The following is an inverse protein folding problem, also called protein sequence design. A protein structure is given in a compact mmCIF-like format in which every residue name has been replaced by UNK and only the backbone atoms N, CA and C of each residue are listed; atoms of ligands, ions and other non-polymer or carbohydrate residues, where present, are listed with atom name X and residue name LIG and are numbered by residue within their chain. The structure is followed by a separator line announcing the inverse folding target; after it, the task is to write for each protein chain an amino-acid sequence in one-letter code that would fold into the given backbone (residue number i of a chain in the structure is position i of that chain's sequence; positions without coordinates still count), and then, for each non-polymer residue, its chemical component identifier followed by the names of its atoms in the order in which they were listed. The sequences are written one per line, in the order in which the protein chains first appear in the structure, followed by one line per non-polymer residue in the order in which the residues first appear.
data_IF_645948179173
#
_entry.id   IF_645948179173
#
_cell.length_a   1.000
_cell.length_b   1.000
_cell.length_c   1.000
_cell.angle_alpha   90.00
_cell.angle_beta   90.00
_cell.angle_gamma   90.00
#
_symmetry.space_group_name_H-M   'P 1'
#
loop_
_entity.id
_entity.type
_entity.pdbx_description
1 polymer ?
#
# COMPACT_ATOMS: atom_id res chain seq x y z
N UNK A 1 1.53 29.02 10.83
CA UNK A 1 2.79 28.63 10.05
C UNK A 1 4.60 29.06 10.92
N UNK A 2 4.71 29.56 12.11
CA UNK A 2 5.97 29.48 12.92
C UNK A 2 6.63 28.39 13.73
N UNK A 3 5.19 27.57 14.02
CA UNK A 3 5.54 26.16 14.31
C UNK A 3 6.05 25.19 13.06
N UNK A 4 5.54 25.76 12.08
CA UNK A 4 5.81 24.58 11.21
C UNK A 4 7.34 24.66 10.49
N UNK A 5 7.11 26.26 10.36
CA UNK A 5 8.95 26.27 9.72
C UNK A 5 9.89 26.21 10.74
N UNK A 6 9.45 26.33 12.47
CA UNK A 6 10.22 26.09 13.48
C UNK A 6 10.91 23.97 13.28
N UNK A 7 9.65 23.30 13.00
CA UNK A 7 10.12 22.23 12.69
C UNK A 7 10.32 21.34 11.55
N UNK A 8 10.39 22.66 10.04
CA UNK A 8 11.06 22.20 9.28
C UNK A 8 12.59 22.34 9.77
N UNK A 9 13.28 23.90 10.20
CA UNK A 9 14.43 23.83 10.61
C UNK A 9 15.08 22.80 11.51
N UNK A 10 14.38 22.15 11.79
CA UNK A 10 14.91 20.90 12.54
C UNK A 10 14.80 19.89 12.41
N UNK A 11 14.54 19.41 10.41
CA UNK A 11 14.94 18.60 9.42
C UNK A 11 13.40 17.95 9.42
N UNK A 12 12.27 18.14 10.01
CA UNK A 12 11.37 17.30 10.24
C UNK A 12 10.56 17.97 8.18
N UNK A 13 10.38 16.22 8.15
CA UNK A 13 9.39 16.30 6.17
C UNK A 13 8.03 16.55 6.03
N UNK A 14 7.57 16.05 7.46
CA UNK A 14 5.89 15.89 7.22
C UNK A 14 5.82 16.41 8.63
N UNK A 15 4.10 16.90 8.29
CA UNK A 15 3.49 17.15 9.51
C UNK A 15 2.20 16.46 9.15
N UNK A 16 1.62 15.63 10.46
CA UNK A 16 0.30 15.10 10.58
C UNK A 16 -0.25 15.48 11.08
N UNK A 17 -1.57 15.63 11.57
CA UNK A 17 -2.33 15.72 12.60
C UNK A 17 -3.86 15.15 11.84
N UNK A 18 -4.63 15.09 13.35
CA UNK A 18 -6.20 15.12 13.41
C UNK A 18 -6.84 15.71 13.18
N UNK A 19 -8.02 16.28 12.63
CA UNK A 19 -8.77 17.72 13.00
C UNK A 19 -10.54 16.80 13.23
N UNK A 20 -10.88 15.58 13.63
CA UNK A 20 -11.55 15.64 14.60
C UNK A 20 -13.18 15.80 13.89
N UNK A 21 -13.12 15.53 12.47
CA UNK A 21 -14.46 15.58 11.58
C UNK A 21 -15.04 16.98 11.41
N UNK A 22 -14.30 17.74 11.75
CA UNK A 22 -15.06 18.99 12.12
C UNK A 22 -14.47 20.08 10.68
N UNK A 23 -15.76 20.39 9.74
CA UNK A 23 -15.08 21.21 8.77
C UNK A 23 -15.03 22.20 8.56
N UNK A 24 -14.93 23.15 9.97
CA UNK A 24 -14.59 24.15 10.15
C UNK A 24 -13.06 24.65 9.98
N UNK A 25 -12.50 23.11 10.70
CA UNK A 25 -10.89 22.47 10.76
C UNK A 25 -10.58 22.06 9.61
N UNK A 26 -11.25 21.50 8.93
CA UNK A 26 -10.62 20.55 7.89
C UNK A 26 -10.39 21.66 6.78
N UNK A 27 -11.28 23.24 6.30
CA UNK A 27 -10.80 24.04 5.84
C UNK A 27 -9.95 24.67 6.31
N UNK A 28 -9.77 25.10 7.44
CA UNK A 28 -8.34 26.11 7.85
C UNK A 28 -7.32 25.17 7.44
N UNK A 29 -7.06 23.77 7.71
CA UNK A 29 -5.80 22.67 7.42
C UNK A 29 -5.68 22.65 6.43
N UNK A 30 -6.52 22.82 5.47
CA UNK A 30 -6.58 22.96 3.27
C UNK A 30 -5.72 24.18 3.09
N UNK A 31 -6.08 25.46 3.47
CA UNK A 31 -5.47 26.60 3.79
C UNK A 31 -4.08 26.71 3.72
N UNK A 32 -3.80 25.74 5.09
CA UNK A 32 -2.37 25.63 5.25
C UNK A 32 -1.87 24.52 4.10
N UNK A 33 -2.46 23.92 3.47
CA UNK A 33 -1.34 22.76 2.62
C UNK A 33 -2.13 21.97 3.47
N UNK A 34 -2.38 21.60 4.21
CA UNK A 34 -2.83 20.00 4.42
C UNK A 34 -3.76 19.15 3.66
N UNK A 35 -3.60 18.06 3.41
CA UNK A 35 -4.42 17.08 2.96
C UNK A 35 -5.11 15.77 3.73
N UNK A 36 -6.10 15.38 2.82
CA UNK A 36 -6.66 14.74 3.90
C UNK A 36 -5.67 12.96 3.33
N UNK A 37 -5.25 12.37 4.03
CA UNK A 37 -4.69 10.86 4.41
C UNK A 37 -5.28 9.90 5.02
N UNK A 38 -6.66 9.65 4.89
CA UNK A 38 -7.17 8.90 5.62
C UNK A 38 -7.88 8.99 7.08
N UNK A 39 -7.53 7.69 7.50
CA UNK A 39 -7.86 7.60 8.87
C UNK A 39 -6.75 7.23 10.11
N UNK A 40 -6.42 7.45 11.40
CA UNK A 40 -5.82 6.71 12.28
C UNK A 40 -6.33 5.46 12.96
N UNK A 41 -5.28 5.12 13.78
CA UNK A 41 -5.44 3.80 14.21
C UNK A 41 -7.26 3.43 15.29
N UNK A 42 -7.59 4.88 15.76
CA UNK A 42 -8.92 4.94 16.11
C UNK A 42 -10.67 5.01 15.24
N UNK A 43 -10.00 5.51 14.10
CA UNK A 43 -10.61 6.15 12.77
C UNK A 43 -11.35 7.09 12.39
N UNK A 44 -10.19 8.04 13.41
CA UNK A 44 -10.42 9.61 13.19
C UNK A 44 -9.55 10.53 12.13
N UNK A 45 -10.53 11.09 11.16
CA UNK A 45 -10.07 11.71 10.34
C UNK A 45 -8.36 12.01 10.30
N UNK A 46 -7.18 11.93 9.91
CA UNK A 46 -5.95 12.87 9.42
C UNK A 46 -5.90 13.44 8.42
N UNK A 47 -5.04 14.48 8.46
CA UNK A 47 -4.43 15.00 7.11
C UNK A 47 -3.19 14.76 7.46
N UNK A 48 -2.28 15.10 6.28
CA UNK A 48 -0.86 15.82 5.83
C UNK A 48 -0.44 16.48 5.05
N UNK A 49 0.57 17.47 5.96
CA UNK A 49 0.98 18.13 5.13
C UNK A 49 2.53 17.89 3.78
N UNK A 50 2.26 16.96 3.00
CA UNK A 50 3.22 16.49 2.25
C UNK A 50 4.74 17.19 1.89
N UNK A 51 5.45 16.76 2.29
CA UNK A 51 7.01 17.34 1.82
C UNK A 51 7.31 17.91 0.67
N UNK A 52 7.62 19.06 0.52
CA UNK A 52 8.01 19.84 -1.09
C UNK A 52 8.87 18.53 -2.54
N UNK A 53 7.99 18.75 -3.07
CA UNK A 53 8.42 17.82 -4.82
C UNK A 53 10.17 17.27 -4.70
N UNK A 54 11.07 18.27 -4.34
CA UNK A 54 12.20 18.02 -4.28
C UNK A 54 12.71 16.76 -3.41
N UNK A 55 11.46 16.56 -2.43
CA UNK A 55 12.17 15.02 -1.55
C UNK A 55 12.39 13.92 -2.45
N UNK A 56 13.35 12.90 -2.33
CA UNK A 56 13.58 12.22 -3.20
C UNK A 56 12.42 10.97 -3.27
N UNK A 57 12.13 10.43 -4.32
CA UNK A 57 11.05 9.17 -4.73
C UNK A 57 11.81 8.41 -5.05
N UNK A 58 11.56 6.82 -4.41
CA UNK A 58 12.07 5.80 -4.81
C UNK A 58 11.31 4.39 -4.33
N UNK A 59 11.81 2.87 -5.06
CA UNK A 59 10.83 1.75 -4.70
C UNK A 59 12.11 1.21 -4.38
N UNK A 60 11.42 0.86 -3.10
CA UNK A 60 12.68 -0.30 -2.34
C UNK A 60 12.15 -1.81 -1.99
N UNK A 61 12.71 -2.01 -2.19
CA UNK A 61 11.87 -4.19 -1.44
C UNK A 61 12.74 -3.75 0.00
N UNK A 62 11.40 -4.27 0.70
CA UNK A 62 12.17 -4.39 2.54
C UNK A 62 12.57 -5.39 2.70
N UNK A 63 13.34 -4.62 3.34
CA UNK A 63 14.70 -5.90 3.81
C UNK A 63 14.46 -6.49 5.36
N UNK A 64 13.76 -5.28 5.84
CA UNK A 64 13.49 -5.20 7.84
C UNK A 64 12.31 -5.99 7.70
N UNK A 65 11.43 -7.31 8.05
CA UNK A 65 10.43 -7.51 8.26
C UNK A 65 9.34 -6.79 9.46
N UNK A 66 10.66 -6.20 10.52
CA UNK A 66 9.74 -5.70 11.76
C UNK A 66 10.20 -4.23 11.25
N UNK A 67 10.19 -3.45 10.18
CA UNK A 67 9.98 -2.24 10.32
C UNK A 67 8.40 -1.78 10.00
N UNK A 68 8.26 -0.91 11.11
CA UNK A 68 7.22 -0.32 11.40
C UNK A 68 6.05 0.32 10.48
N UNK A 69 6.44 0.70 9.28
CA UNK A 69 6.24 1.10 8.14
C UNK A 69 5.14 -0.13 7.13
N UNK A 70 5.81 -1.65 7.43
CA UNK A 70 4.89 -2.07 6.95
C UNK A 70 3.33 -2.09 7.62
N UNK A 71 3.58 -2.14 9.08
CA UNK A 71 2.32 -2.44 9.39
C UNK A 71 1.53 -1.29 9.30
N UNK A 72 1.89 -0.33 9.53
CA UNK A 72 1.18 1.23 9.04
C UNK A 72 0.59 1.28 7.79
N UNK A 73 1.23 0.63 6.88
CA UNK A 73 0.57 0.68 5.71
C UNK A 73 -0.15 -0.65 5.57
N UNK A 74 -0.11 -1.96 5.67
CA UNK A 74 -1.07 -2.90 5.73
C UNK A 74 -2.41 -2.52 6.21
N UNK A 75 -2.09 -1.90 7.76
CA UNK A 75 -3.30 -1.62 8.28
C UNK A 75 -4.03 0.12 8.15
N UNK A 76 -3.63 0.72 7.50
CA UNK A 76 -3.86 1.89 6.62
C UNK A 76 -5.07 0.97 4.85
N UNK A 77 -4.20 -0.17 4.71
CA UNK A 77 -4.58 -0.66 3.40
C UNK A 77 -6.18 -1.87 4.16
N UNK A 78 -5.76 -2.12 5.08
CA UNK A 78 -7.32 -2.87 5.70
C UNK A 78 -8.42 -2.19 6.17
N UNK A 79 -7.91 -0.71 6.53
CA UNK A 79 -8.85 -0.36 7.33
C UNK A 79 -9.56 0.48 6.04
N UNK A 80 -9.06 0.85 4.69
CA UNK A 80 -9.64 1.13 3.57
C UNK A 80 -10.89 0.56 3.25
N UNK A 81 -9.98 -1.28 2.76
CA UNK A 81 -11.73 -2.19 2.77
C UNK A 81 -12.54 -2.77 3.71
N UNK A 82 -12.87 -2.13 4.38
CA UNK A 82 -12.86 -2.15 5.40
C UNK A 82 -13.19 -3.26 6.70
N UNK A 83 -11.66 -3.98 6.71
CA UNK A 83 -11.05 -4.90 7.40
C UNK A 83 -11.06 -4.38 8.84
N UNK A 84 -10.46 -5.25 9.73
CA UNK A 84 -9.93 -4.91 11.29
C UNK A 84 -8.10 -4.83 10.96
N UNK A 85 -7.77 -4.14 11.48
CA UNK A 85 -6.39 -4.01 11.76
C UNK A 85 -5.75 -5.68 12.06
N UNK A 86 -4.38 -5.76 11.53
CA UNK A 86 -3.91 -7.02 11.76
C UNK A 86 -3.69 -7.52 13.14
N UNK A 87 -3.98 -8.18 13.96
CA UNK A 87 -3.81 -8.60 15.43
C UNK A 87 -2.37 -8.88 15.22
N UNK A 88 -2.01 -9.14 16.63
CA UNK A 88 -0.35 -9.88 17.22
C UNK A 88 0.07 -10.59 16.74
N UNK A 89 -1.14 -11.85 16.62
CA UNK A 89 -0.92 -13.10 15.48
C UNK A 89 -0.59 -12.77 14.20
N UNK A 90 -1.27 -12.36 13.58
CA UNK A 90 -1.21 -11.87 11.92
C UNK A 90 0.10 -10.88 11.51
N UNK A 91 0.41 -10.12 12.65
CA UNK A 91 1.95 -9.29 12.28
C UNK A 91 2.79 -10.45 12.11
N UNK A 92 3.30 -11.09 13.30
CA UNK A 92 4.31 -12.13 13.78
C UNK A 92 3.73 -12.86 12.61
N UNK A 93 2.62 -13.23 11.63
CA UNK A 93 3.08 -14.30 10.70
C UNK A 93 3.47 -13.43 9.38
N UNK A 94 2.78 -12.36 9.55
CA UNK A 94 3.33 -11.74 8.05
C UNK A 94 4.79 -10.98 8.15
N UNK A 95 5.32 -10.93 9.07
CA UNK A 95 6.61 -10.77 9.18
C UNK A 95 7.50 -12.13 9.35
N UNK A 96 7.15 -13.27 9.46
CA UNK A 96 7.50 -14.08 9.46
C UNK A 96 7.60 -14.68 7.70
N UNK A 97 6.75 -14.51 7.19
CA UNK A 97 6.17 -14.80 5.45
C UNK A 97 7.59 -13.95 4.86
N UNK A 98 7.54 -12.51 5.56
CA UNK A 98 8.43 -11.64 4.70
C UNK A 98 10.15 -12.53 5.08
N UNK A 99 10.27 -13.09 6.19
CA UNK A 99 11.55 -12.99 6.71
C UNK A 99 12.07 -14.82 5.87
N UNK A 100 11.09 -15.52 5.67
CA UNK A 100 11.78 -16.89 5.03
C UNK A 100 11.32 -16.36 3.53
N UNK A 101 10.71 -15.45 2.86
CA UNK A 101 10.81 -14.90 1.62
C UNK A 101 9.97 -15.64 0.74
N UNK A 102 8.52 -15.70 1.58
CA UNK A 102 6.87 -16.13 0.79
C UNK A 102 6.24 -15.05 0.23
N UNK A 103 6.58 -13.71 0.80
CA UNK A 103 6.23 -12.68 0.03
C UNK A 103 7.54 -11.60 0.43
N UNK A 104 6.92 -10.88 -0.92
CA UNK A 104 8.05 -9.73 -0.72
C UNK A 104 7.15 -8.50 -1.33
N UNK A 105 7.88 -7.31 -0.49
CA UNK A 105 7.34 -6.18 -0.43
C UNK A 105 8.27 -4.72 -0.96
N UNK A 106 7.11 -4.30 -1.75
CA UNK A 106 7.80 -3.13 -2.14
C UNK A 106 7.13 -1.84 -1.70
N UNK A 107 8.37 -0.77 -1.36
CA UNK A 107 7.59 0.23 -0.48
C UNK A 107 8.46 1.46 -1.52
N UNK A 108 7.25 2.25 -1.79
CA UNK A 108 7.50 3.69 -2.54
C UNK A 108 7.67 4.42 -1.53
N UNK A 109 8.51 4.89 -1.46
CA UNK A 109 9.19 5.85 -0.15
C UNK A 109 9.16 7.56 -1.24
N UNK A 110 8.82 8.67 -0.16
CA UNK A 110 9.16 9.75 -0.54
C UNK A 110 10.77 10.36 0.64
N UNK A 111 11.66 10.33 0.67
CA UNK A 111 12.68 10.53 1.70
C UNK A 111 12.71 9.01 2.46
N UNK A 112 12.46 9.05 4.00
CA UNK A 112 12.62 7.76 4.83
C UNK A 112 11.18 7.56 5.06
N UNK A 113 10.10 8.18 4.64
CA UNK A 113 8.95 7.88 4.69
C UNK A 113 8.09 6.60 3.66
N UNK A 114 7.85 5.53 3.75
CA UNK A 114 7.16 4.56 2.91
C UNK A 114 5.77 5.48 3.06
N UNK A 115 4.61 5.33 1.80
CA UNK A 115 4.41 6.04 1.35
C UNK A 115 3.01 5.42 0.20
N UNK A 116 3.31 4.54 0.27
CA UNK A 116 2.59 2.93 -0.50
C UNK A 116 3.66 1.85 -0.32
N UNK A 117 2.70 1.18 -0.86
CA UNK A 117 3.15 -0.50 -0.78
C UNK A 117 3.13 -1.60 -2.15
N UNK A 118 3.33 -2.55 -2.54
CA UNK A 118 2.54 -3.71 -3.40
C UNK A 118 3.44 -4.94 -2.61
N UNK A 119 3.02 -5.93 -2.54
CA UNK A 119 3.27 -7.29 -2.39
C UNK A 119 3.39 -8.08 -3.41
N UNK A 120 4.32 -9.01 -3.45
CA UNK A 120 4.75 -10.25 -4.74
C UNK A 120 4.67 -11.52 -3.51
N UNK A 121 3.88 -12.52 -3.67
CA UNK A 121 3.65 -14.05 -3.22
C UNK A 121 4.01 -14.59 -4.37
N UNK A 122 4.92 -15.41 -4.61
CA UNK A 122 5.64 -16.44 -5.12
C UNK A 122 5.36 -17.75 -5.03
N UNK A 123 5.19 -18.58 -5.64
CA UNK A 123 5.24 -20.28 -5.83
C UNK A 123 5.52 -20.93 -6.98
N UNK A 124 5.64 -22.20 -7.01
CA UNK A 124 6.04 -22.87 -8.26
C UNK A 124 4.49 -23.38 -8.34
N UNK A 125 4.34 -23.59 -10.05
CA UNK A 125 3.16 -23.60 -10.68
C UNK A 125 3.35 -24.82 -11.97
N UNK A 126 2.53 -26.20 -11.28
CA UNK A 126 3.18 -27.35 -12.12
C UNK A 126 2.29 -27.20 -13.27
N UNK A 127 1.60 -26.16 -13.82
CA UNK A 127 0.52 -25.87 -14.97
C UNK A 127 1.35 -25.33 -15.44
N UNK A 128 2.35 -24.29 -15.49
CA UNK A 128 3.04 -23.44 -16.39
C UNK A 128 4.45 -24.26 -16.01
N UNK A 129 4.87 -25.12 -14.93
CA UNK A 129 6.09 -25.83 -14.84
C UNK A 129 7.09 -24.62 -14.74
N UNK A 130 6.91 -23.96 -13.91
CA UNK A 130 7.99 -22.35 -13.47
C UNK A 130 7.47 -21.75 -12.40
N UNK A 131 7.59 -20.80 -11.57
CA UNK A 131 7.59 -19.84 -10.39
C UNK A 131 6.54 -18.51 -11.26
N UNK A 132 5.41 -18.34 -10.43
CA UNK A 132 4.60 -17.99 -10.54
C UNK A 132 4.18 -16.84 -9.66
N UNK A 133 4.03 -15.70 -10.03
CA UNK A 133 3.44 -14.94 -8.50
C UNK A 133 2.15 -14.07 -8.97
N UNK A 134 1.68 -13.16 -7.45
CA UNK A 134 0.45 -13.15 -7.17
C UNK A 134 1.09 -11.76 -6.82
N UNK A 135 0.07 -11.01 -7.14
CA UNK A 135 0.55 -9.08 -6.97
C UNK A 135 -0.93 -9.24 -5.94
N UNK A 136 -0.03 -8.31 -4.75
CA UNK A 136 -1.36 -8.23 -3.66
C UNK A 136 -0.80 -6.81 -2.65
N UNK A 137 -1.53 -6.75 -1.65
CA UNK A 137 -1.49 -5.82 -0.71
C UNK A 137 -1.13 -4.28 -1.13
N UNK A 138 -1.68 -4.05 -2.33
CA UNK A 138 -1.77 -2.40 -3.48
C UNK A 138 -2.26 -1.46 -2.99
N UNK A 139 -1.05 -0.31 -1.93
CA UNK A 139 -2.11 0.55 -1.02
C UNK A 139 -1.00 1.85 -1.23
N UNK A 140 -1.54 3.03 -1.70
CA UNK A 140 -1.13 3.87 -1.31
C UNK A 140 -1.84 5.18 -0.67
N UNK A 141 -0.70 5.55 0.53
CA UNK A 141 -1.67 6.96 1.17
C UNK A 141 -2.04 7.91 0.60
N UNK A 142 -3.44 8.25 1.01
CA UNK A 142 -4.76 8.98 0.05
C UNK A 142 -3.64 10.05 -0.85
N UNK A 143 -3.01 10.77 0.63
CA UNK A 143 -2.23 12.13 -0.07
C UNK A 143 -1.11 12.15 -1.13
N UNK A 144 -1.08 10.59 -1.84
CA UNK A 144 0.52 10.62 -2.64
C UNK A 144 -0.02 10.16 -3.62
N UNK A 145 -1.46 9.92 -3.84
CA UNK A 145 -2.49 9.35 -5.61
C UNK A 145 -2.18 10.20 -6.23
N UNK A 146 -2.69 9.32 -7.45
CA UNK A 146 -2.59 10.83 -8.83
C UNK A 146 -0.69 11.07 -8.96
N UNK A 147 -0.10 10.48 -8.20
CA UNK A 147 1.19 11.18 -9.00
C UNK A 147 1.98 10.51 -9.67
N UNK A 148 1.66 9.18 -9.94
CA UNK A 148 2.29 7.90 -10.49
C UNK A 148 3.13 6.62 -9.56
N UNK A 149 2.30 7.49 -8.17
CA UNK A 149 3.03 6.06 -7.41
C UNK A 149 2.73 4.82 -7.44
N UNK A 150 1.78 4.27 -8.15
CA UNK A 150 1.10 3.35 -8.87
C UNK A 150 1.64 2.64 -9.68
N UNK A 151 2.20 3.10 -11.18
CA UNK A 151 2.83 3.37 -12.07
C UNK A 151 4.24 2.25 -11.56
N UNK A 152 5.32 3.15 -10.81
CA UNK A 152 6.33 2.81 -10.00
C UNK A 152 6.28 1.55 -9.36
N UNK A 153 4.96 1.06 -8.53
CA UNK A 153 4.95 -0.06 -7.55
C UNK A 153 4.57 -1.01 -8.32
N UNK A 154 4.04 -1.16 -9.60
CA UNK A 154 3.92 -2.07 -10.75
C UNK A 154 4.93 -2.23 -11.41
N UNK A 155 5.29 -1.39 -11.97
CA UNK A 155 7.14 -1.20 -12.67
C UNK A 155 7.70 -2.12 -11.47
N UNK A 156 8.24 -1.92 -10.65
CA UNK A 156 9.66 -2.49 -9.73
C UNK A 156 8.90 -4.25 -9.72
N UNK A 157 7.81 -4.12 -8.90
CA UNK A 157 7.32 -5.55 -9.16
C UNK A 157 7.35 -6.40 -10.29
N UNK A 158 6.87 -6.05 -11.08
CA UNK A 158 7.54 -6.58 -12.07
C UNK A 158 8.95 -6.85 -13.28
N UNK A 159 9.54 -5.84 -12.50
CA UNK A 159 11.20 -5.57 -12.85
C UNK A 159 11.75 -6.91 -12.19
N UNK A 160 11.61 -6.98 -10.85
CA UNK A 160 11.82 -8.08 -9.98
C UNK A 160 10.74 -9.44 -10.03
N UNK A 161 10.03 -9.60 -10.75
CA UNK A 161 9.66 -10.91 -11.27
C UNK A 161 10.65 -11.43 -12.33
N UNK A 162 10.52 -10.81 -13.66
CA UNK A 162 11.55 -10.79 -14.59
C UNK A 162 13.23 -11.23 -14.16
N UNK A 163 13.81 -10.75 -12.92
CA UNK A 163 14.84 -10.92 -12.55
C UNK A 163 14.87 -11.99 -11.43
N UNK A 164 14.00 -12.48 -11.10
CA UNK A 164 14.02 -14.01 -10.22
C UNK A 164 13.12 -14.76 -10.95
N UNK A 165 13.30 -15.17 -11.94
CA UNK A 165 12.37 -15.99 -12.89
C UNK A 165 10.96 -16.52 -12.73
N UNK A 166 10.35 -15.30 -12.22
CA UNK A 166 8.95 -16.01 -12.15
C UNK A 166 7.80 -15.54 -13.16
N UNK A 167 7.70 -16.65 -14.09
CA UNK A 167 7.17 -16.31 -15.45
C UNK A 167 5.94 -15.59 -15.60
N UNK A 168 5.00 -15.42 -14.84
CA UNK A 168 3.66 -14.90 -15.16
C UNK A 168 3.72 -14.14 -13.70
N UNK A 169 3.31 -12.82 -13.29
CA UNK A 169 2.48 -12.15 -12.33
C UNK A 169 0.83 -11.64 -12.53
N UNK A 170 0.08 -12.34 -11.76
CA UNK A 170 -0.95 -12.18 -11.79
C UNK A 170 -1.94 -10.98 -10.50
N UNK A 171 -2.73 -10.66 -10.79
CA UNK A 171 -3.58 -9.97 -10.08
C UNK A 171 -5.06 -10.19 -9.67
N UNK A 172 -5.59 -10.35 -8.55
CA UNK A 172 -7.30 -10.63 -8.60
C UNK A 172 -7.45 -8.91 -8.22
N UNK A 173 -8.50 -9.12 -9.01
CA UNK A 173 -9.35 -7.59 -8.50
C UNK A 173 -10.72 -7.44 -8.81
N UNK A 174 -11.17 -6.53 -8.33
CA UNK A 174 -12.75 -5.93 -8.21
C UNK A 174 -13.03 -5.56 -9.79
N UNK A 175 -14.36 -5.71 -10.17
CA UNK A 175 -14.27 -5.19 -11.78
C UNK A 175 -14.54 -3.77 -11.82
N UNK A 176 -14.29 -3.07 -10.45
CA UNK A 176 -13.96 -1.37 -11.44
C UNK A 176 -13.21 -1.48 -10.77
N UNK A 177 -11.83 -2.29 -10.53
CA UNK A 177 -10.66 -1.86 -10.62
C UNK A 177 -9.90 -2.07 -11.93
N UNK A 178 -10.58 -3.04 -12.17
CA UNK A 178 -10.19 -3.65 -13.87
C UNK A 178 -9.14 -2.54 -14.87
N UNK A 179 -9.77 -1.85 -15.23
CA UNK A 179 -9.36 -0.79 -15.62
C UNK A 179 -7.87 0.52 -15.06
N UNK A 180 -7.56 0.47 -14.11
CA UNK A 180 -7.12 0.54 -13.58
C UNK A 180 -5.71 -0.19 -13.82
N UNK A 181 -5.58 -2.05 -13.18
CA UNK A 181 -5.19 -2.81 -13.42
C UNK A 181 -4.14 -3.13 -14.86
N UNK A 182 -5.19 -2.83 -16.09
CA UNK A 182 -4.93 -2.54 -17.18
C UNK A 182 -4.00 -1.64 -17.55
N UNK A 183 -4.35 -0.52 -16.97
CA UNK A 183 -2.94 0.68 -17.32
C UNK A 183 -1.73 0.39 -16.15
N UNK A 184 -1.97 -0.54 -15.36
CA UNK A 184 -0.58 -0.99 -14.67
C UNK A 184 0.31 -2.27 -15.87
N UNK A 185 -0.33 -2.79 -16.71
CA UNK A 185 -0.21 -3.53 -17.48
C UNK A 185 -0.44 -4.73 -17.57
N UNK A 186 -1.70 -5.25 -16.56
CA UNK A 186 -2.73 -6.69 -16.79
C UNK A 186 -3.18 -6.53 -17.17
N UNK A 187 -2.74 -7.07 -18.74
CA UNK A 187 -3.32 -7.28 -19.68
C UNK A 187 -4.35 -8.16 -20.31
N UNK A 188 -3.66 -9.48 -19.39
CA UNK A 188 -3.92 -10.73 -20.32
C UNK A 188 -5.55 -11.26 -18.84
N UNK A 189 -6.63 -11.69 -19.35
CA UNK A 189 -7.57 -11.92 -18.15
C UNK A 189 -7.23 -13.94 -18.35
N UNK A 190 -7.50 -14.28 -16.84
CA UNK A 190 -7.22 -15.85 -17.19
C UNK A 190 -7.94 -16.48 -16.76
N UNK A 191 -9.24 -15.36 -16.95
CA UNK A 191 -10.62 -16.50 -16.77
C UNK A 191 -11.35 -15.95 -14.74
N UNK A 192 -12.18 -16.93 -14.55
CA UNK A 192 -12.78 -16.66 -13.30
C UNK A 192 -12.17 -17.38 -12.20
N UNK A 193 -12.39 -16.74 -11.40
CA UNK A 193 -11.85 -17.11 -9.96
C UNK A 193 -12.91 -17.68 -8.66
N UNK A 194 -12.79 -19.05 -8.28
CA UNK A 194 -13.81 -19.41 -6.95
C UNK A 194 -12.80 -19.43 -5.97
N UNK A 195 -13.47 -19.24 -4.96
CA UNK A 195 -12.85 -19.26 -3.78
C UNK A 195 -14.05 -20.70 -3.23
N UNK A 196 -13.36 -21.76 -2.25
CA UNK A 196 -14.01 -22.36 -1.02
C UNK A 196 -13.30 -21.34 0.09
N UNK A 197 -14.46 -20.94 0.72
CA UNK A 197 -14.06 -20.58 1.99
C UNK A 197 -14.34 -21.06 3.17
N UNK A 198 -13.74 -21.89 3.44
CA UNK A 198 -13.72 -23.38 4.44
C UNK A 198 -13.48 -22.69 6.22
N UNK A 199 -12.64 -22.51 7.14
CA UNK A 199 -12.56 -22.34 7.82
C UNK A 199 -12.28 -20.59 8.65
N UNK A 200 -12.29 -20.19 7.30
CA UNK A 200 -11.90 -18.74 7.59
C UNK A 200 -13.01 -17.78 7.22
N UNK A 201 -13.62 -17.11 8.72
CA UNK A 201 -14.37 -15.58 8.19
C UNK A 201 -13.94 -14.61 7.54
N UNK A 202 -14.41 -14.92 5.98
CA UNK A 202 -13.95 -13.47 5.70
C UNK A 202 -15.13 -12.49 5.63
N UNK A 203 -14.65 -11.40 6.19
CA UNK A 203 -16.30 -10.11 6.11
C UNK A 203 -16.92 -9.96 5.13
N UNK A 204 -15.85 -9.68 3.69
CA UNK A 204 -16.01 -8.99 2.71
C UNK A 204 -15.87 -9.77 1.78
N UNK A 205 -16.51 -10.46 0.66
CA UNK A 205 -16.44 -11.54 -0.55
C UNK A 205 -16.11 -10.53 -1.90
N UNK A 206 -16.30 -8.95 -1.47
CA UNK A 206 -16.01 -7.59 -2.63
C UNK A 206 -14.42 -7.63 -2.57
N UNK A 207 -13.63 -7.56 -3.24
CA UNK A 207 -12.53 -6.97 -3.62
C UNK A 207 -12.35 -5.64 -3.44
N UNK A 208 -12.34 -4.74 -2.43
CA UNK A 208 -12.29 -3.48 -2.44
C UNK A 208 -11.72 -2.49 -3.43
N UNK A 209 -12.32 -1.63 -3.64
CA UNK A 209 -11.68 -0.49 -4.97
C UNK A 209 -10.84 0.46 -3.93
N UNK A 210 -9.51 0.70 -4.71
CA UNK A 210 -8.42 0.93 -4.45
C UNK A 210 -8.54 2.20 -5.59
N UNK A 211 -9.12 3.60 -5.58
CA UNK A 211 -8.94 4.33 -6.39
C UNK A 211 -7.98 5.52 -6.28
#
# INVERSE_FOLDING_TARGET
RQLLDWAKARGARYAELNYGGDERRLRFWRRIGFVENGVDEWGEPLMLLPPAETVPFTVEILKDPVDWQLLKLENGFKREIGEESLTKIQQKQLQQAVRVGRITFFFAKRGYRAVGMCSVAAYYSTFSCSNVGVFEDFYIEPAFRNRGTARKLAEAAQSWCRENDIASLTVCCAACDEAMYQALGFNTSLGTTFANMGSVSYTHLTLPTIA
#
